data_IF_528617357863
#
_entry.id   IF_528617357863
#
_cell.length_a   1.000
_cell.length_b   1.000
_cell.length_c   1.000
_cell.angle_alpha   90.00
_cell.angle_beta   90.00
_cell.angle_gamma   90.00
#
_symmetry.space_group_name_H-M   'P 1'
#
loop_
_entity.id
_entity.type
_entity.pdbx_description
1 polymer ?
#
# COMPACT_ATOMS: atom_id res chain seq x y z
N UNK A 1 2.93 -25.86 2.76
CA UNK A 1 3.12 -24.52 3.11
C UNK A 1 3.80 -23.72 4.62
N UNK A 2 5.01 -23.95 4.22
CA UNK A 2 5.56 -22.80 5.64
C UNK A 2 5.05 -21.49 6.05
N UNK A 3 5.41 -21.21 7.77
CA UNK A 3 5.20 -20.22 7.96
C UNK A 3 5.52 -18.50 7.37
N UNK A 4 6.70 -18.86 6.76
CA UNK A 4 7.31 -17.71 5.85
C UNK A 4 6.12 -17.92 4.90
N UNK A 5 6.18 -18.57 4.01
CA UNK A 5 5.03 -19.02 2.97
C UNK A 5 3.94 -18.26 3.58
N UNK A 6 3.15 -18.69 4.54
CA UNK A 6 1.70 -17.88 4.41
C UNK A 6 1.62 -16.27 5.19
N UNK A 7 2.97 -15.86 5.62
CA UNK A 7 3.33 -14.62 6.23
C UNK A 7 3.79 -13.44 4.73
N UNK A 8 4.29 -14.26 3.81
CA UNK A 8 4.34 -13.95 2.80
C UNK A 8 3.04 -13.05 2.16
N UNK A 9 1.86 -14.37 1.71
CA UNK A 9 0.92 -13.96 1.72
C UNK A 9 -0.04 -12.83 2.00
N UNK A 10 -0.13 -13.15 3.39
CA UNK A 10 -0.49 -12.20 4.29
C UNK A 10 0.10 -10.80 3.99
N UNK A 11 1.08 -10.28 3.81
CA UNK A 11 1.39 -9.41 3.45
C UNK A 11 1.49 -8.61 2.54
N UNK A 12 1.30 -9.53 0.86
CA UNK A 12 0.78 -9.13 0.13
C UNK A 12 -0.92 -9.00 -0.17
N UNK A 13 -1.66 -9.20 0.92
CA UNK A 13 -2.87 -9.08 0.90
C UNK A 13 -2.99 -8.07 1.47
N UNK A 14 -2.43 -7.33 2.09
CA UNK A 14 -2.39 -6.14 3.34
C UNK A 14 -1.68 -5.33 2.45
N UNK A 15 -0.93 -5.12 1.78
CA UNK A 15 -0.83 -4.57 0.78
C UNK A 15 -1.16 -3.94 -0.66
N UNK A 16 -2.15 -5.06 -1.01
CA UNK A 16 -3.50 -4.94 -1.95
C UNK A 16 -4.10 -4.03 -1.02
N UNK A 17 -5.05 -4.22 -0.04
CA UNK A 17 -5.88 -3.59 0.66
C UNK A 17 -5.60 -2.30 0.98
N UNK A 18 -4.00 -1.73 1.32
CA UNK A 18 -3.71 -0.55 1.11
C UNK A 18 -4.09 0.52 0.10
N UNK A 19 -3.58 -0.23 -1.31
CA UNK A 19 -3.25 -0.01 -2.44
C UNK A 19 -4.98 0.05 -2.93
N UNK A 20 -6.01 -0.52 -2.80
CA UNK A 20 -7.59 -0.51 -2.81
C UNK A 20 -7.77 0.62 -1.76
N UNK A 21 -7.75 1.13 -0.75
CA UNK A 21 -7.56 2.15 0.10
C UNK A 21 -7.71 3.34 -0.68
N UNK A 22 -6.11 3.40 -1.02
CA UNK A 22 -5.63 4.92 -1.79
C UNK A 22 -6.58 5.26 -2.74
N UNK A 23 -6.73 4.29 -3.69
CA UNK A 23 -8.12 4.29 -4.74
C UNK A 23 -9.34 4.70 -4.32
N UNK A 24 -9.87 4.48 -3.52
CA UNK A 24 -10.85 4.61 -3.03
C UNK A 24 -11.01 5.91 -2.23
N UNK A 25 -10.21 6.43 -1.86
CA UNK A 25 -10.18 8.02 -1.19
C UNK A 25 -9.79 8.39 -2.55
N UNK A 26 -9.03 8.27 -3.46
CA UNK A 26 -8.67 9.29 -4.57
C UNK A 26 -9.71 9.76 -5.55
N UNK A 27 -10.50 8.29 -5.75
CA UNK A 27 -11.84 8.43 -6.30
C UNK A 27 -12.76 9.14 -5.53
N UNK A 28 -13.16 9.47 -4.31
CA UNK A 28 -13.70 10.24 -3.52
C UNK A 28 -13.48 11.87 -3.46
N UNK A 29 -12.04 12.02 -3.73
CA UNK A 29 -11.51 13.29 -3.96
C UNK A 29 -12.01 13.73 -5.34
N UNK A 30 -12.52 13.16 -6.19
CA UNK A 30 -12.61 13.42 -7.54
C UNK A 30 -11.90 12.88 -8.89
N UNK A 31 -10.58 12.52 -8.18
CA UNK A 31 -9.47 12.02 -8.95
C UNK A 31 -9.88 10.57 -10.32
N UNK A 32 -9.58 11.01 -11.39
CA UNK A 32 -9.83 9.72 -12.00
C UNK A 32 -9.00 8.56 -11.71
N UNK A 33 -9.35 7.29 -11.46
CA UNK A 33 -9.07 6.42 -11.31
C UNK A 33 -8.74 4.63 -11.91
N UNK A 34 -7.92 4.15 -12.27
CA UNK A 34 -8.06 3.09 -13.03
C UNK A 34 -7.81 2.21 -12.03
N UNK A 35 -9.16 0.89 -11.97
CA UNK A 35 -9.64 -0.05 -11.06
C UNK A 35 -7.59 -0.68 -11.04
N UNK A 36 -6.87 -1.53 -12.17
CA UNK A 36 -6.07 -2.56 -12.45
C UNK A 36 -5.28 -1.54 -12.73
N UNK A 37 -4.99 -0.60 -13.41
CA UNK A 37 -3.56 0.28 -13.67
C UNK A 37 -3.06 1.50 -13.15
N UNK A 38 -2.28 1.77 -13.20
CA UNK A 38 -1.78 3.81 -12.41
C UNK A 38 -1.35 3.57 -11.25
N UNK A 39 -0.94 2.30 -10.54
CA UNK A 39 -0.45 2.05 -9.24
C UNK A 39 0.50 3.39 -8.61
N UNK A 40 1.27 3.57 -9.50
CA UNK A 40 2.21 4.92 -9.23
C UNK A 40 1.93 6.08 -9.72
N UNK A 41 1.06 6.38 -10.29
CA UNK A 41 0.54 7.56 -10.52
C UNK A 41 -0.33 8.01 -9.36
N UNK A 42 -1.14 6.61 -8.91
CA UNK A 42 -2.23 7.04 -8.03
C UNK A 42 -1.36 6.82 -6.39
N UNK A 43 -0.63 6.74 -7.14
CA UNK A 43 0.58 6.67 -5.15
C UNK A 43 1.30 8.12 -5.18
N UNK A 44 1.50 8.54 -6.41
CA UNK A 44 2.00 10.85 -6.71
C UNK A 44 0.88 11.09 -6.06
N UNK A 45 -0.52 11.17 -6.94
CA UNK A 45 -1.94 11.79 -6.66
C UNK A 45 -2.01 11.49 -4.91
N UNK A 46 -1.93 10.52 -4.12
CA UNK A 46 -2.35 10.53 -2.99
C UNK A 46 -1.55 10.90 -2.23
N UNK A 47 0.01 10.80 -2.38
CA UNK A 47 0.99 11.82 -1.98
C UNK A 47 0.79 13.29 -1.53
N UNK A 48 0.68 13.60 -3.12
CA UNK A 48 0.08 14.75 -3.22
C UNK A 48 -0.95 15.68 -2.49
N UNK A 49 -1.56 14.55 -2.97
CA UNK A 49 -3.36 14.82 -1.35
C UNK A 49 -3.25 15.14 -0.54
N UNK A 50 -2.27 14.21 0.48
CA UNK A 50 -2.05 14.19 1.73
C UNK A 50 -1.45 15.35 1.97
N UNK A 51 -0.76 15.89 1.24
CA UNK A 51 0.82 17.51 1.55
C UNK A 51 -0.80 18.51 1.22
N UNK A 52 -1.39 18.68 0.24
CA UNK A 52 -2.67 19.75 0.53
C UNK A 52 -3.65 19.46 0.91
N UNK A 53 -3.83 18.67 2.10
CA UNK A 53 -4.77 18.42 2.87
C UNK A 53 -5.05 19.28 4.16
N UNK A 54 -5.72 19.96 4.68
CA UNK A 54 -5.95 21.03 5.45
C UNK A 54 -6.88 20.42 6.82
N UNK A 55 -7.42 19.91 6.81
CA UNK A 55 -7.89 18.65 7.64
C UNK A 55 -6.53 17.65 8.62
N UNK A 56 -6.49 18.24 9.76
CA UNK A 56 -5.54 17.59 10.24
C UNK A 56 -5.87 15.28 10.70
N UNK A 57 -6.89 15.53 10.88
CA UNK A 57 -7.39 14.42 11.18
C UNK A 57 -7.29 13.15 9.73
N UNK A 58 -8.05 14.01 8.85
CA UNK A 58 -7.84 13.28 7.12
C UNK A 58 -6.49 12.79 7.22
N UNK A 59 -5.43 13.67 6.77
CA UNK A 59 -3.84 13.96 7.40
C UNK A 59 -3.89 12.73 7.36
N UNK A 60 -3.73 12.44 9.01
CA UNK A 60 -3.40 11.50 9.51
C UNK A 60 -3.63 9.85 9.14
N UNK A 61 -4.83 10.10 8.94
CA UNK A 61 -5.71 8.48 8.29
C UNK A 61 -4.80 9.05 6.87
N UNK A 62 -4.76 9.59 5.97
CA UNK A 62 -4.38 8.82 4.73
C UNK A 62 -2.54 8.60 5.17
N UNK A 63 -2.22 9.25 5.63
CA UNK A 63 -0.57 8.65 6.02
C UNK A 63 -0.53 7.57 6.76
N UNK A 64 -1.66 7.35 7.56
CA UNK A 64 -1.48 5.66 8.45
C UNK A 64 -1.63 4.76 7.13
N UNK A 65 -2.91 5.46 6.21
CA UNK A 65 -2.50 4.39 5.03
C UNK A 65 -1.42 3.78 4.54
N UNK A 66 -1.05 4.82 3.44
CA UNK A 66 0.49 4.96 2.82
C UNK A 66 1.81 4.40 3.71
N UNK A 67 1.51 4.74 4.94
CA UNK A 67 2.54 3.78 5.70
C UNK A 67 2.64 2.24 6.08
N UNK A 68 1.05 2.10 6.01
CA UNK A 68 0.54 0.69 6.07
C UNK A 68 1.36 0.22 4.84
N UNK A 69 1.27 0.64 3.47
CA UNK A 69 1.30 -0.05 2.18
C UNK A 69 2.54 0.22 2.32
N UNK A 70 3.18 1.14 2.39
CA UNK A 70 5.08 1.05 2.78
C UNK A 70 5.48 -0.11 3.16
N UNK A 71 4.87 -0.27 4.60
CA UNK A 71 5.61 -1.27 5.72
C UNK A 71 5.05 -2.76 4.56
N UNK A 72 4.37 -3.14 4.25
CA UNK A 72 3.33 -4.21 3.67
C UNK A 72 4.54 -4.60 2.38
N UNK A 73 4.67 -3.51 1.36
CA UNK A 73 5.80 -3.64 0.74
C UNK A 73 7.37 -4.53 0.84
N UNK A 74 7.47 -3.18 2.30
CA UNK A 74 9.23 -3.92 2.69
C UNK A 74 8.94 -5.38 2.79
N UNK A 75 7.29 -5.43 3.83
CA UNK A 75 7.75 -7.12 4.38
C UNK A 75 8.07 -8.12 3.26
N UNK A 76 6.83 -7.69 2.25
CA UNK A 76 7.08 -8.52 1.41
C UNK A 76 8.71 -8.63 0.59
N UNK A 77 9.18 -7.94 0.51
CA UNK A 77 11.05 -7.53 -0.15
C UNK A 77 11.21 -8.69 1.21
N UNK A 78 11.41 -8.59 2.62
CA UNK A 78 12.01 -8.78 3.81
C UNK A 78 11.65 -10.79 3.17
N UNK A 79 10.35 -11.11 3.44
CA UNK A 79 9.79 -12.37 3.64
C UNK A 79 9.89 -13.28 1.94
N UNK A 80 10.09 -12.42 0.83
CA UNK A 80 11.13 -13.28 -0.03
C UNK A 80 12.27 -13.01 -0.51
N UNK A 81 13.43 -12.21 -0.06
CA UNK A 81 14.55 -12.62 0.53
C UNK A 81 14.47 -13.93 1.17
N UNK A 82 13.67 -13.75 2.74
CA UNK A 82 14.20 -14.89 3.38
C UNK A 82 14.01 -16.16 2.57
N UNK A 83 12.71 -16.31 2.22
CA UNK A 83 12.30 -17.87 1.52
C UNK A 83 13.81 -17.99 0.39
N UNK A 84 13.95 -17.14 -0.45
CA UNK A 84 15.20 -17.43 -1.65
C UNK A 84 16.33 -17.72 -0.74
N UNK A 85 16.71 -17.76 1.10
CA UNK A 85 17.90 -17.79 1.46
C UNK A 85 17.47 -19.05 2.11
N UNK A 86 16.65 -19.41 2.43
CA UNK A 86 16.27 -20.93 2.85
C UNK A 86 16.26 -21.99 2.01
N UNK A 87 16.05 -21.62 0.80
CA UNK A 87 15.99 -22.49 -0.25
C UNK A 87 17.14 -22.79 -1.29
N UNK A 88 18.26 -21.94 -0.90
CA UNK A 88 19.23 -22.09 -1.39
C UNK A 88 20.33 -23.04 -0.29
#
# INVERSE_FOLDING_TARGET
MGLLEFALIFTVIFALYNLQQIKIILKEKGFTVDVIKGSLGDYRKFKDLIRNEHDEKKKMEYQRILNGFHFALFGIVLFAILILRVRL
#
